data_IF_827660186790
#
_entry.id   IF_827660186790
#
_cell.length_a   1.000
_cell.length_b   1.000
_cell.length_c   1.000
_cell.angle_alpha   90.00
_cell.angle_beta   90.00
_cell.angle_gamma   90.00
#
_symmetry.space_group_name_H-M   'P 1'
#
loop_
_entity.id
_entity.type
_entity.pdbx_description
1 polymer ?
#
# COMPACT_ATOMS: atom_id res chain seq x y z
N UNK A 1 0.78 -15.56 14.99
CA UNK A 1 1.99 -15.88 13.77
C UNK A 1 2.02 -14.81 12.87
N UNK A 2 1.59 -13.60 12.47
CA UNK A 2 1.99 -12.53 11.74
C UNK A 2 3.22 -11.36 12.28
N UNK A 3 3.13 -11.56 13.65
CA UNK A 3 3.81 -10.41 14.42
C UNK A 3 5.09 -10.96 14.28
N UNK A 4 5.71 -12.86 14.37
CA UNK A 4 7.08 -13.31 14.35
C UNK A 4 7.72 -12.81 12.66
N UNK A 5 7.07 -12.23 11.65
CA UNK A 5 7.69 -12.16 10.57
C UNK A 5 8.42 -11.03 10.24
N UNK A 6 7.91 -9.49 11.23
CA UNK A 6 8.02 -8.95 11.12
C UNK A 6 8.98 -8.93 12.49
N UNK A 7 9.48 -9.55 13.23
CA UNK A 7 10.91 -9.74 14.27
C UNK A 7 12.06 -10.11 13.56
N UNK A 8 11.94 -10.80 12.26
CA UNK A 8 12.86 -11.17 11.28
C UNK A 8 13.58 -9.84 10.63
N UNK A 9 12.67 -8.55 10.59
CA UNK A 9 12.98 -7.65 9.56
C UNK A 9 13.49 -6.31 10.34
N UNK A 10 13.62 -6.49 11.02
CA UNK A 10 14.24 -5.38 12.29
C UNK A 10 13.63 -3.98 11.55
N UNK A 11 11.89 -3.81 11.83
CA UNK A 11 10.77 -2.88 11.53
C UNK A 11 11.61 -1.67 12.08
N UNK A 12 11.39 -0.49 11.15
CA UNK A 12 11.67 1.46 12.11
C UNK A 12 10.23 1.13 12.41
N UNK A 13 9.97 1.30 13.70
CA UNK A 13 8.52 1.03 14.09
C UNK A 13 8.67 2.70 14.44
N UNK A 14 7.66 3.40 14.77
CA UNK A 14 7.42 4.54 15.40
C UNK A 14 5.87 4.73 16.02
N UNK A 15 5.64 4.73 17.73
CA UNK A 15 4.49 4.13 18.32
C UNK A 15 4.03 5.85 18.56
N UNK A 16 3.24 5.90 18.49
CA UNK A 16 2.47 7.34 19.06
C UNK A 16 2.21 6.51 20.87
N UNK A 17 2.55 7.12 21.65
CA UNK A 17 2.18 7.10 23.18
C UNK A 17 0.99 8.02 23.64
N UNK A 18 -0.02 7.33 23.32
CA UNK A 18 -1.23 7.93 24.19
C UNK A 18 -1.78 7.18 25.11
N UNK A 19 -2.16 7.38 25.92
CA UNK A 19 -2.23 6.26 27.80
C UNK A 19 -2.16 5.25 28.00
N UNK A 20 -0.53 4.72 28.20
CA UNK A 20 -0.61 3.75 28.41
C UNK A 20 -0.76 2.32 27.63
N UNK A 21 -1.02 2.37 26.51
CA UNK A 21 -1.24 1.30 25.46
C UNK A 21 -0.46 2.23 24.43
N UNK A 22 0.54 0.72 23.65
CA UNK A 22 1.51 1.60 22.79
C UNK A 22 0.78 1.41 21.40
N UNK A 23 0.25 2.48 20.49
CA UNK A 23 -0.42 2.36 19.47
C UNK A 23 0.49 2.44 18.48
N UNK A 24 0.43 1.62 17.48
CA UNK A 24 1.28 1.74 16.15
C UNK A 24 0.59 2.31 15.36
N UNK A 25 0.90 3.82 14.90
CA UNK A 25 0.58 4.37 13.80
C UNK A 25 1.09 4.03 12.53
N UNK A 26 2.36 4.19 12.31
CA UNK A 26 3.80 4.19 11.49
C UNK A 26 4.54 2.67 11.40
N UNK A 27 4.57 2.07 10.89
CA UNK A 27 5.15 0.83 10.28
C UNK A 27 5.69 1.41 9.06
N UNK A 28 7.16 1.33 9.04
CA UNK A 28 8.37 1.76 8.58
C UNK A 28 9.13 -0.05 7.88
N UNK A 29 8.96 -0.57 6.97
CA UNK A 29 9.48 -1.35 6.26
C UNK A 29 10.09 -0.82 5.10
N UNK A 30 10.53 0.17 4.69
CA UNK A 30 11.33 0.12 3.94
C UNK A 30 13.02 -0.08 3.09
N UNK A 31 13.18 0.54 2.18
CA UNK A 31 14.63 -0.35 2.26
C UNK A 31 15.36 -1.58 2.45
N UNK A 32 14.26 -2.44 2.41
CA UNK A 32 14.46 -3.83 3.01
C UNK A 32 14.32 -5.17 1.55
N UNK A 33 14.76 -5.78 1.78
CA UNK A 33 15.00 -7.07 0.55
C UNK A 33 13.57 -7.70 0.76
N UNK A 34 12.41 -7.24 0.56
CA UNK A 34 11.09 -8.31 0.62
C UNK A 34 10.72 -8.36 -0.86
N UNK A 35 10.56 -9.91 -0.95
CA UNK A 35 10.13 -10.04 -1.87
C UNK A 35 8.46 -10.24 -2.31
N UNK A 36 7.75 -10.42 -1.30
CA UNK A 36 6.76 -10.78 -1.22
C UNK A 36 5.97 -10.46 -0.14
N UNK A 37 4.31 -9.91 0.23
CA UNK A 37 4.02 -9.69 1.49
C UNK A 37 2.42 -10.04 0.79
N UNK A 38 2.07 -10.49 2.12
CA UNK A 38 0.83 -11.09 2.56
C UNK A 38 0.27 -9.96 3.39
N UNK A 39 -0.92 -9.40 3.40
CA UNK A 39 -1.38 -8.01 3.79
C UNK A 39 -1.82 -8.46 5.60
N UNK A 40 -2.25 -10.08 5.65
CA UNK A 40 -2.30 -10.84 7.20
C UNK A 40 -1.59 -10.66 7.84
N UNK A 41 -0.02 -10.50 7.66
CA UNK A 41 1.17 -10.31 8.49
C UNK A 41 0.73 -8.81 9.24
N UNK A 42 -0.10 -8.21 9.46
CA UNK A 42 -0.21 -6.89 9.78
C UNK A 42 -1.52 -7.21 10.39
N UNK A 43 -1.99 -8.11 10.78
CA UNK A 43 -3.21 -8.44 11.41
C UNK A 43 -2.78 -7.61 12.80
N UNK A 44 -4.03 -7.44 13.63
CA UNK A 44 -4.35 -6.72 14.89
C UNK A 44 -2.92 -5.37 15.15
N UNK A 45 -2.70 -5.18 13.59
CA UNK A 45 -2.55 -3.55 13.80
C UNK A 45 -3.09 -2.70 13.64
N UNK A 46 -4.22 -2.59 13.72
CA UNK A 46 -5.88 -1.82 13.57
C UNK A 46 -5.47 -0.38 14.08
N UNK A 47 -4.83 0.04 14.68
CA UNK A 47 -4.29 1.39 14.52
C UNK A 47 -3.42 1.75 13.25
N UNK A 48 -3.19 1.06 12.48
CA UNK A 48 -2.32 1.77 11.45
C UNK A 48 -2.61 2.54 10.87
N UNK A 49 -1.92 4.31 10.14
CA UNK A 49 -2.38 5.01 9.81
C UNK A 49 -1.66 5.35 8.90
N UNK A 50 0.31 4.51 8.39
CA UNK A 50 1.03 4.71 7.09
C UNK A 50 1.70 3.58 7.57
N UNK A 51 2.07 3.20 6.24
CA UNK A 51 2.59 1.82 5.79
C UNK A 51 3.70 2.34 4.81
N UNK A 52 5.16 2.23 5.09
CA UNK A 52 6.28 2.34 4.35
C UNK A 52 6.78 0.98 4.11
N UNK A 53 6.72 0.77 2.65
CA UNK A 53 6.95 0.18 1.95
C UNK A 53 7.99 0.01 0.79
N UNK A 54 8.52 1.42 0.38
CA UNK A 54 9.21 1.49 -1.06
C UNK A 54 10.24 1.26 -0.91
N UNK A 55 11.12 0.86 -1.62
CA UNK A 55 12.40 0.45 -1.60
C UNK A 55 12.87 -0.99 -1.66
N UNK A 56 11.54 -1.98 -1.79
CA UNK A 56 12.09 -3.31 -1.64
C UNK A 56 12.15 -4.18 -3.27
N UNK A 57 12.50 -5.19 -3.21
CA UNK A 57 11.97 -6.06 -4.12
C UNK A 57 10.48 -6.79 -3.81
N UNK A 58 9.41 -6.27 -3.95
CA UNK A 58 8.48 -6.85 -4.01
C UNK A 58 7.95 -7.24 -5.33
N UNK A 59 7.82 -7.90 -5.63
CA UNK A 59 7.09 -8.72 -6.82
C UNK A 59 5.55 -8.62 -6.77
N UNK A 60 5.30 -9.05 -6.10
CA UNK A 60 3.78 -9.92 -5.40
C UNK A 60 3.29 -9.09 -4.48
N UNK A 61 1.57 -8.79 -3.85
CA UNK A 61 1.12 -8.43 -2.77
C UNK A 61 -0.21 -9.31 -2.77
N UNK A 62 -0.60 -10.18 -1.51
CA UNK A 62 -1.53 -10.90 -1.83
C UNK A 62 -2.10 -10.55 -0.49
N UNK A 63 -3.56 -11.52 -0.38
CA UNK A 63 -5.04 -11.37 0.62
C UNK A 63 -5.24 -10.07 0.49
N UNK A 64 -6.82 -10.38 1.78
CA UNK A 64 -7.47 -8.98 2.41
C UNK A 64 -6.52 -7.83 2.91
N UNK A 65 -6.69 -6.90 2.22
CA UNK A 65 -5.73 -5.52 3.78
C UNK A 65 -7.13 -5.25 4.73
N UNK A 66 -6.65 -6.07 5.61
CA UNK A 66 -7.87 -5.85 6.84
C UNK A 66 -7.06 -4.47 7.54
N UNK A 67 -6.63 -3.23 7.17
CA UNK A 67 -5.93 -2.61 7.75
C UNK A 67 -6.99 -0.94 8.02
N UNK A 68 -7.83 -0.94 8.81
CA UNK A 68 -9.25 -0.33 8.46
C UNK A 68 -8.55 1.16 9.37
N UNK A 69 -7.64 1.44 9.46
CA UNK A 69 -7.45 2.87 9.52
C UNK A 69 -6.48 3.49 8.67
N UNK A 70 -5.76 2.72 8.06
CA UNK A 70 -4.63 2.93 6.79
C UNK A 70 -4.84 4.26 6.05
N UNK A 71 -4.43 5.27 6.23
CA UNK A 71 -4.41 6.26 5.44
C UNK A 71 -3.31 6.73 3.91
N UNK A 72 -2.23 6.06 4.27
CA UNK A 72 -1.46 6.24 3.37
C UNK A 72 -0.30 4.67 3.31
N UNK A 73 -0.58 4.24 1.94
CA UNK A 73 0.24 3.42 1.41
C UNK A 73 1.53 3.74 0.20
N UNK A 74 2.64 3.43 1.15
CA UNK A 74 4.26 3.83 -0.26
C UNK A 74 4.47 2.26 -0.52
N UNK A 75 4.42 1.96 -1.93
CA UNK A 75 5.07 0.99 -2.50
C UNK A 75 6.33 0.98 -3.65
N UNK A 76 6.18 2.39 -3.68
CA UNK A 76 6.76 3.33 -4.42
C UNK A 76 8.34 2.05 -5.02
N UNK A 77 9.37 2.00 -5.98
CA UNK A 77 10.33 1.58 -6.16
C UNK A 77 10.69 -0.14 -5.50
N UNK A 78 9.67 -0.71 -6.32
CA UNK A 78 9.31 -2.18 -6.22
C UNK A 78 9.28 -2.59 -7.82
N UNK A 79 8.67 -3.98 -7.90
CA UNK A 79 8.73 -4.86 -8.71
C UNK A 79 7.09 -5.18 -9.10
N UNK A 80 6.05 -4.41 -9.02
CA UNK A 80 5.22 -5.02 -8.66
C UNK A 80 5.04 -5.26 -10.49
N UNK A 81 4.48 -6.52 -10.74
CA UNK A 81 4.05 -6.41 -11.85
C UNK A 81 2.45 -6.42 -12.39
N UNK A 82 1.75 -6.62 -11.30
CA UNK A 82 -0.06 -6.48 -11.24
C UNK A 82 -0.41 -5.38 -10.12
N UNK A 83 -1.40 -4.32 -10.20
CA UNK A 83 -1.89 -3.38 -9.49
C UNK A 83 -2.76 -4.52 -7.80
N UNK A 84 -2.17 -4.38 -6.97
CA UNK A 84 -2.38 -5.07 -5.72
C UNK A 84 -3.97 -5.53 -5.63
N UNK A 85 -4.23 -6.64 -5.29
CA UNK A 85 -5.57 -6.95 -5.37
C UNK A 85 -6.42 -6.70 -3.98
N UNK A 86 -5.78 -6.39 -2.94
CA UNK A 86 -6.52 -5.97 -1.58
C UNK A 86 -6.96 -5.16 -1.87
N UNK A 87 -6.04 -4.03 -2.95
CA UNK A 87 -6.85 -2.47 -3.52
C UNK A 87 -8.19 -2.61 -4.22
N UNK A 88 -8.41 -3.90 -4.97
CA UNK A 88 -9.48 -3.37 -5.77
C UNK A 88 -11.03 -3.79 -5.68
N UNK A 89 -11.04 -4.61 -4.16
CA UNK A 89 -12.17 -5.09 -3.69
C UNK A 89 -12.60 -3.90 -2.69
N UNK A 90 -14.03 -3.41 -2.43
CA UNK A 90 -14.40 -2.44 -1.63
C UNK A 90 -14.44 -3.27 -0.13
N UNK A 91 -14.78 -4.52 -0.35
CA UNK A 91 -14.65 -5.30 0.98
C UNK A 91 -13.66 -5.63 1.63
N UNK A 92 -12.07 -5.54 1.00
CA UNK A 92 -11.12 -6.16 1.25
C UNK A 92 -9.93 -4.51 1.41
N UNK A 93 -10.34 -3.63 1.25
CA UNK A 93 -9.73 -2.46 1.25
C UNK A 93 -9.84 -1.70 2.18
N UNK A 94 -9.00 -0.43 2.87
CA UNK A 94 -9.27 0.08 4.12
C UNK A 94 -9.72 1.75 3.30
N UNK A 95 -11.39 2.09 3.69
CA UNK A 95 -12.17 2.87 3.76
C UNK A 95 -11.52 4.34 3.62
N UNK A 96 -10.52 4.20 4.95
CA UNK A 96 -9.91 5.42 5.19
C UNK A 96 -8.61 5.83 4.20
N UNK A 97 -8.34 5.01 3.41
CA UNK A 97 -7.38 5.10 2.65
C UNK A 97 -7.20 6.53 1.54
N UNK A 98 -6.17 7.38 1.39
CA UNK A 98 -5.76 8.88 0.99
C UNK A 98 -5.11 8.53 -0.54
N UNK A 99 -3.84 7.76 0.06
CA UNK A 99 -2.54 8.11 -0.78
C UNK A 99 -1.96 6.24 -1.20
N UNK A 100 -2.11 6.15 -2.21
CA UNK A 100 -1.27 4.91 -2.48
C UNK A 100 -0.04 5.58 -3.97
N UNK A 101 1.19 5.22 -3.46
CA UNK A 101 2.45 5.36 -4.44
C UNK A 101 2.89 4.31 -4.83
N UNK A 102 2.40 3.90 -6.32
CA UNK A 102 2.84 2.93 -6.67
C UNK A 102 3.91 3.24 -7.86
N UNK A 103 4.51 4.53 -7.77
CA UNK A 103 5.62 4.71 -8.56
C UNK A 103 6.83 3.65 -8.83
N UNK A 104 7.36 4.15 -9.64
CA UNK A 104 8.51 3.35 -9.94
C UNK A 104 8.78 1.66 -9.74
N UNK A 105 7.31 0.82 -10.28
CA UNK A 105 7.06 -0.47 -10.21
C UNK A 105 7.45 -0.97 -11.67
N UNK A 106 6.87 -2.26 -12.11
CA UNK A 106 6.59 -2.62 -13.49
C UNK A 106 4.85 -3.17 -13.76
N UNK A 107 4.28 -2.03 -13.23
CA UNK A 107 2.82 -2.22 -13.72
C UNK A 107 2.44 -1.86 -14.70
N UNK A 108 1.59 -2.98 -15.99
CA UNK A 108 1.60 -3.27 -17.19
C UNK A 108 0.52 -2.59 -17.50
N UNK A 109 -0.83 -3.09 -16.24
CA UNK A 109 -2.20 -3.04 -16.66
C UNK A 109 -3.04 -2.46 -15.39
N UNK A 110 -3.44 -1.04 -15.44
CA UNK A 110 -4.48 -0.38 -14.69
C UNK A 110 -5.69 -0.92 -14.46
N UNK A 111 -6.12 -1.03 -13.28
CA UNK A 111 -7.90 -1.23 -13.42
C UNK A 111 -8.44 -0.07 -13.18
N UNK A 112 -8.25 0.42 -14.29
CA UNK A 112 -9.00 2.23 -14.39
C UNK A 112 -10.25 1.82 -14.15
N UNK A 113 -11.23 1.17 -14.34
CA UNK A 113 -12.71 0.94 -13.63
C UNK A 113 -12.93 1.49 -12.23
N UNK A 114 -12.07 -0.02 -11.40
CA UNK A 114 -11.87 -0.42 -10.46
C UNK A 114 -11.03 0.53 -9.57
N UNK A 115 -10.62 1.10 -10.10
CA UNK A 115 -9.76 2.66 -9.39
C UNK A 115 -10.34 3.81 -9.18
N UNK A 116 -11.49 4.01 -10.16
CA UNK A 116 -12.11 5.38 -9.55
C UNK A 116 -12.99 4.98 -8.59
N UNK A 117 -13.43 3.84 -8.03
CA UNK A 117 -14.09 3.36 -6.19
C UNK A 117 -13.15 3.94 -5.67
N UNK A 118 -11.90 3.77 -5.73
CA UNK A 118 -10.94 4.26 -4.68
C UNK A 118 -11.34 5.58 -3.60
N UNK A 119 -11.14 5.58 -2.50
CA UNK A 119 -11.12 6.80 -1.80
C UNK A 119 -10.45 7.73 -1.86
N UNK A 120 -9.28 7.77 -2.90
CA UNK A 120 -8.35 8.56 -3.10
C UNK A 120 -8.64 9.93 -3.48
N UNK A 121 -7.69 10.77 -2.83
CA UNK A 121 -7.91 12.22 -3.44
C UNK A 121 -6.69 12.42 -4.47
N UNK A 122 -7.03 11.97 -5.83
CA UNK A 122 -6.18 12.20 -6.92
C UNK A 122 -4.65 12.27 -6.61
N UNK A 123 -4.09 11.01 -6.26
CA UNK A 123 -2.45 10.78 -6.50
C UNK A 123 -2.32 9.68 -6.65
N UNK A 124 -3.01 8.99 -7.44
CA UNK A 124 -1.84 7.42 -7.93
C UNK A 124 -1.32 8.14 -9.09
N UNK A 125 0.22 8.32 -9.31
CA UNK A 125 1.18 8.59 -9.98
C UNK A 125 1.66 7.36 -10.15
N UNK A 126 1.42 6.44 -11.06
CA UNK A 126 2.21 5.54 -11.72
C UNK A 126 2.98 6.71 -12.96
N UNK A 127 4.33 7.13 -12.68
CA UNK A 127 5.20 7.79 -13.65
C UNK A 127 5.70 7.16 -15.01
N UNK A 128 4.46 5.73 -14.83
CA UNK A 128 4.99 4.67 -16.31
C UNK A 128 3.91 4.43 -16.86
N UNK A 129 2.94 5.08 -16.19
CA UNK A 129 1.56 5.06 -16.97
C UNK A 129 1.21 5.82 -17.79
N UNK A 130 1.78 6.81 -17.79
CA UNK A 130 1.77 8.42 -18.91
C UNK A 130 2.36 8.61 -20.16
N UNK A 131 3.07 7.59 -20.61
CA UNK A 131 3.47 7.14 -21.66
C UNK A 131 2.77 6.45 -22.83
N UNK A 132 1.25 5.60 -22.20
CA UNK A 132 0.44 4.60 -22.66
C UNK A 132 -0.55 6.23 -23.34
N UNK A 133 -0.62 6.20 -24.92
CA UNK A 133 -1.41 6.87 -25.71
C UNK A 133 -3.13 7.05 -25.33
N UNK A 134 -3.31 6.23 -24.20
CA UNK A 134 -5.03 6.03 -23.48
C UNK A 134 -5.11 7.02 -22.66
N UNK A 135 -3.98 7.12 -21.46
CA UNK A 135 -3.99 7.61 -20.38
C UNK A 135 -3.75 9.05 -20.48
N UNK A 136 -4.79 10.24 -20.83
CA UNK A 136 -4.49 11.32 -21.32
C UNK A 136 -4.79 11.77 -19.46
N UNK A 137 -4.05 12.83 -19.09
CA UNK A 137 -4.55 13.66 -17.25
C UNK A 137 -5.93 13.93 -17.68
N UNK A 138 -6.97 14.15 -18.81
CA UNK A 138 -7.83 14.65 -18.71
C UNK A 138 -8.99 13.38 -18.39
N UNK A 139 -8.40 12.16 -18.62
CA UNK A 139 -9.51 10.94 -18.00
C UNK A 139 -9.88 10.73 -16.94
N UNK A 140 -9.01 11.67 -16.12
CA UNK A 140 -8.70 11.45 -14.54
C UNK A 140 -9.30 12.74 -13.90
N UNK A 141 -9.93 13.43 -14.30
CA UNK A 141 -10.67 14.71 -13.75
C UNK A 141 -12.52 14.26 -13.84
N UNK A 142 -12.67 13.45 -12.88
CA UNK A 142 -13.94 13.37 -12.52
C UNK A 142 -14.62 13.36 -11.31
#
# INVERSE_FOLDING_TARGET
MGVEVLRSIRPSVHNEVEAGDLVLTLLDLSSNSLKSIEWHIFTGLDSLEVLLLYNNHLESISGSMRLHKLRSLYLSNNQLHNFPEGLLSPKDRPQTLRVVDLSYNHLQDLPIEKMKDLPLSFSVLAAEVLDSPECSPSSLEL
#
